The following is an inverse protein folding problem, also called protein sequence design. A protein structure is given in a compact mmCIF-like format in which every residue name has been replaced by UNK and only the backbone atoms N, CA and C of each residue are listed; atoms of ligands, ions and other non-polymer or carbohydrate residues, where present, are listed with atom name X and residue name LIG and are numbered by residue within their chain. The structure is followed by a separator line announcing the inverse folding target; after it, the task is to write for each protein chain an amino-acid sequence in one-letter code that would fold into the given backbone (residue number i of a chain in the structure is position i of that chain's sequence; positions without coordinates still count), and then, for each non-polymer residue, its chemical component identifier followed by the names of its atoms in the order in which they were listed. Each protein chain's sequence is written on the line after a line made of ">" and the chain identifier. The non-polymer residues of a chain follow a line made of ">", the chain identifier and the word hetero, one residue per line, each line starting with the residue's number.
data_IF_696236310287
#
_entry.id   IF_696236310287
#
_cell.length_a   1.000
_cell.length_b   1.000
_cell.length_c   1.000
_cell.angle_alpha   90.00
_cell.angle_beta   90.00
_cell.angle_gamma   90.00
#
_symmetry.space_group_name_H-M   'P 1'
#
loop_
_entity.id
_entity.type
_entity.pdbx_description
1 polymer ?
#
# COMPACT_ATOMS: atom_id res chain seq x y z
N UNK A 1 -0.97 -13.46 -2.95
CA UNK A 1 -0.05 -13.27 -4.46
C UNK A 1 -1.47 -12.08 -5.22
N UNK A 2 -0.41 -10.90 -5.62
CA UNK A 2 -1.29 -10.52 -6.47
C UNK A 2 -1.12 -10.95 -8.14
N UNK A 3 -2.21 -11.37 -8.72
CA UNK A 3 -2.11 -11.64 -9.91
C UNK A 3 -2.00 -10.46 -10.63
N UNK A 4 -1.17 -9.88 -11.02
CA UNK A 4 -1.05 -9.32 -12.00
C UNK A 4 -1.74 -9.37 -13.34
N UNK A 5 -3.11 -9.13 -13.44
CA UNK A 5 -3.45 -9.48 -14.91
C UNK A 5 -2.85 -8.36 -16.02
N UNK A 6 -1.54 -8.50 -16.40
CA UNK A 6 -1.38 -7.73 -17.19
C UNK A 6 -1.71 -7.99 -18.82
N UNK A 7 -2.40 -6.76 -18.99
CA UNK A 7 -2.97 -6.84 -20.82
C UNK A 7 -2.09 -6.45 -21.47
N UNK A 8 -1.32 -6.84 -21.96
CA UNK A 8 0.14 -6.01 -22.58
C UNK A 8 -0.86 -5.64 -24.16
N UNK A 9 -0.56 -4.01 -24.41
CA UNK A 9 -1.07 -3.31 -25.33
C UNK A 9 0.56 -3.08 -26.53
N UNK A 10 0.81 -3.63 -27.64
CA UNK A 10 1.67 -3.09 -28.48
C UNK A 10 1.19 -2.47 -29.48
N UNK A 11 1.88 -1.14 -29.29
CA UNK A 11 1.62 0.03 -30.42
C UNK A 11 2.92 0.00 -31.27
N UNK A 12 2.94 0.48 -32.67
CA UNK A 12 3.69 0.56 -33.63
C UNK A 12 3.77 2.49 -33.39
N UNK A 13 3.22 2.93 -32.84
CA UNK A 13 3.64 4.39 -32.85
C UNK A 13 4.95 5.23 -31.73
N UNK A 14 4.33 6.77 -32.29
CA UNK A 14 6.20 7.73 -31.62
C UNK A 14 5.88 7.62 -30.34
N UNK A 15 5.21 6.81 -29.79
CA UNK A 15 4.67 6.94 -28.07
C UNK A 15 5.76 6.08 -27.15
N UNK A 16 6.31 7.24 -26.27
CA UNK A 16 6.67 6.42 -25.04
C UNK A 16 5.75 5.48 -24.23
N UNK A 17 6.72 4.58 -24.04
CA UNK A 17 5.95 3.01 -23.03
C UNK A 17 5.48 3.42 -21.76
N UNK A 18 4.79 3.24 -21.60
CA UNK A 18 3.29 3.35 -19.89
C UNK A 18 3.18 2.09 -19.75
N UNK A 19 2.76 1.96 -18.46
CA UNK A 19 3.10 1.13 -17.78
C UNK A 19 1.29 1.58 -16.50
N UNK A 20 0.03 1.17 -17.19
CA UNK A 20 -1.32 1.28 -16.73
C UNK A 20 -1.44 0.43 -15.51
N UNK A 21 -2.11 0.48 -14.02
CA UNK A 21 -2.36 -0.47 -13.54
C UNK A 21 -3.71 0.31 -12.73
N UNK A 22 -4.41 -1.05 -12.91
CA UNK A 22 -5.68 -0.93 -11.80
C UNK A 22 -5.78 -2.18 -10.72
N UNK A 23 -5.47 -0.82 -9.21
CA UNK A 23 -6.01 -1.50 -8.27
C UNK A 23 -7.22 -1.90 -8.26
N UNK A 24 -7.45 -2.91 -6.94
CA UNK A 24 -8.68 -3.60 -6.58
C UNK A 24 -9.78 -2.28 -5.93
N UNK A 25 -9.70 -1.38 -6.12
CA UNK A 25 -10.83 -0.35 -5.24
C UNK A 25 -11.10 0.76 -6.92
N UNK A 26 -10.15 -0.02 -7.78
CA UNK A 26 -10.75 0.94 -9.21
C UNK A 26 -9.54 1.94 -9.57
N UNK A 27 -8.86 2.77 -8.45
CA UNK A 27 -7.66 3.24 -8.66
C UNK A 27 -7.22 3.04 -9.83
N UNK A 28 -6.73 4.22 -10.77
CA UNK A 28 -5.83 3.75 -12.00
C UNK A 28 -4.93 4.53 -11.25
N UNK A 29 -3.76 3.72 -11.84
CA UNK A 29 -2.03 5.07 -11.62
C UNK A 29 -1.17 4.27 -12.93
N UNK A 30 -0.84 5.34 -13.55
CA UNK A 30 -0.07 5.36 -14.82
C UNK A 30 1.30 5.78 -14.64
N UNK A 31 2.28 4.79 -14.93
CA UNK A 31 4.09 4.86 -15.28
C UNK A 31 4.21 5.05 -15.96
N UNK A 32 5.44 6.13 -16.15
CA UNK A 32 6.21 6.16 -17.00
C UNK A 32 7.49 5.08 -17.21
N UNK A 33 7.57 5.01 -18.32
CA UNK A 33 8.48 3.51 -18.32
C UNK A 33 9.78 3.71 -18.91
N UNK A 34 9.73 5.04 -19.26
CA UNK A 34 11.77 5.57 -19.84
C UNK A 34 12.10 6.41 -18.86
N UNK A 35 11.77 6.73 -17.57
CA UNK A 35 12.08 7.58 -16.30
C UNK A 35 12.49 6.38 -15.66
N UNK A 36 11.24 5.50 -14.90
CA UNK A 36 11.93 4.74 -13.56
C UNK A 36 12.17 3.29 -13.92
N UNK A 37 12.93 2.99 -13.13
CA UNK A 37 13.38 1.68 -13.38
C UNK A 37 12.33 0.69 -12.88
N UNK A 38 12.13 -0.92 -13.39
CA UNK A 38 11.22 -1.70 -13.32
C UNK A 38 10.99 -2.23 -11.94
N UNK A 39 12.49 -1.84 -11.09
CA UNK A 39 12.01 -2.24 -10.18
C UNK A 39 11.92 -1.40 -8.99
N UNK A 40 11.68 -0.31 -9.10
CA UNK A 40 11.18 1.08 -8.69
C UNK A 40 9.41 1.15 -8.82
N UNK A 41 9.23 0.96 -10.09
CA UNK A 41 7.67 0.55 -10.68
C UNK A 41 7.27 -0.38 -9.64
N UNK A 42 7.64 -1.65 -9.81
CA UNK A 42 7.05 -2.63 -8.93
C UNK A 42 6.63 -2.17 -7.60
N UNK A 43 8.12 -2.18 -7.12
CA UNK A 43 8.15 -1.32 -5.44
C UNK A 43 6.85 -0.48 -4.97
N UNK A 44 6.37 0.56 -5.65
CA UNK A 44 5.39 1.27 -5.79
C UNK A 44 4.23 0.75 -5.75
N UNK A 45 4.32 -0.07 -6.49
CA UNK A 45 3.02 -0.93 -6.87
C UNK A 45 2.79 -1.58 -5.94
N UNK A 46 3.40 -2.14 -4.97
CA UNK A 46 3.58 -2.75 -3.97
C UNK A 46 3.05 -2.12 -2.68
N UNK A 47 3.93 -1.28 -2.52
CA UNK A 47 3.69 -0.27 -1.54
C UNK A 47 2.15 0.27 -1.74
N UNK A 48 1.70 0.81 -2.90
CA UNK A 48 0.68 1.57 -3.00
C UNK A 48 -0.71 0.35 -2.36
N UNK A 49 -0.09 -0.77 -2.69
CA UNK A 49 -1.36 -2.13 -3.10
C UNK A 49 -1.48 -2.04 -1.21
N UNK A 50 -0.56 -2.28 -0.56
CA UNK A 50 -0.94 -2.73 0.73
C UNK A 50 -1.24 -1.36 1.45
N UNK A 51 -1.32 0.07 1.07
CA UNK A 51 -1.71 0.99 1.63
C UNK A 51 -3.45 0.97 1.60
N UNK A 52 -3.78 0.59 -0.07
CA UNK A 52 -5.38 0.26 -0.21
C UNK A 52 -5.55 -0.84 0.71
N UNK A 53 -5.07 -2.10 0.70
CA UNK A 53 -5.52 -2.94 1.47
C UNK A 53 -5.85 -2.76 3.00
N UNK A 54 -4.94 -1.89 3.40
CA UNK A 54 -5.00 -1.13 5.02
C UNK A 54 -6.05 -0.67 4.85
N UNK A 55 -6.10 0.86 4.28
CA UNK A 55 -7.73 1.42 4.41
C UNK A 55 -8.58 0.40 4.11
N UNK A 56 -8.99 0.18 3.49
CA UNK A 56 -10.09 -1.06 3.07
C UNK A 56 -10.55 -1.90 4.61
N UNK A 57 -9.29 -2.35 5.30
CA UNK A 57 -9.84 -3.28 6.15
C UNK A 57 -10.11 -2.14 7.48
N UNK A 58 -9.78 -1.27 7.23
CA UNK A 58 -10.07 0.23 8.13
C UNK A 58 -11.38 0.39 8.10
N UNK A 59 -11.72 0.40 6.62
CA UNK A 59 -13.18 1.16 6.22
C UNK A 59 -14.23 0.16 6.88
N UNK A 60 -14.24 -1.51 6.37
CA UNK A 60 -14.52 -2.43 6.95
C UNK A 60 -15.51 -2.53 8.38
N UNK A 61 -13.73 -1.70 9.17
CA UNK A 61 -14.81 -2.08 10.77
C UNK A 61 -15.23 -0.34 10.86
N UNK A 62 -15.45 0.29 10.19
CA UNK A 62 -15.94 1.73 10.39
C UNK A 62 -15.16 2.84 10.99
N UNK A 63 -13.72 2.36 11.07
CA UNK A 63 -12.57 3.28 11.23
C UNK A 63 -11.90 4.04 10.21
N UNK A 64 -11.28 5.29 10.66
CA UNK A 64 -10.84 5.72 9.90
C UNK A 64 -9.42 6.26 9.53
N UNK A 65 -9.02 5.84 8.18
CA UNK A 65 -7.22 5.87 7.78
C UNK A 65 -7.34 7.08 7.16
N UNK A 66 -5.73 7.31 7.80
CA UNK A 66 -4.99 7.19 8.49
C UNK A 66 -5.14 7.22 9.84
N UNK A 67 -4.88 6.38 10.79
CA UNK A 67 -4.99 6.56 12.44
C UNK A 67 -4.50 7.69 12.79
N UNK A 68 -5.48 8.73 13.04
CA UNK A 68 -4.13 10.33 13.98
C UNK A 68 -4.64 9.43 15.41
N UNK A 69 -3.65 9.55 15.77
CA UNK A 69 -3.11 9.52 17.37
C UNK A 69 -3.24 10.52 18.12
N UNK A 70 -4.08 11.15 19.15
CA UNK A 70 -4.36 12.30 19.80
C UNK A 70 -3.12 12.30 20.93
N UNK A 71 -3.05 13.85 20.49
CA UNK A 71 -1.32 14.68 21.38
C UNK A 71 -1.64 13.85 22.91
N UNK A 72 -2.89 13.97 23.67
CA UNK A 72 -3.10 13.22 24.87
C UNK A 72 -2.84 11.63 25.05
N UNK A 73 -3.25 10.55 24.14
CA UNK A 73 -2.78 9.37 23.94
C UNK A 73 -0.81 9.32 23.68
N UNK A 74 -0.24 10.65 23.21
CA UNK A 74 0.74 10.52 23.01
C UNK A 74 1.88 10.84 24.04
N UNK A 75 1.70 11.69 25.36
CA UNK A 75 2.15 11.40 26.32
C UNK A 75 1.65 9.94 27.68
N UNK A 76 0.36 9.62 27.37
CA UNK A 76 0.22 8.53 28.26
C UNK A 76 1.61 7.12 28.20
N UNK A 77 2.23 7.51 29.17
CA UNK A 77 2.66 6.21 29.56
C UNK A 77 1.66 4.96 29.89
N UNK A 78 2.23 3.99 28.60
CA UNK A 78 1.46 3.05 28.32
C UNK A 78 2.52 1.67 29.40
N UNK A 79 1.99 0.94 30.11
CA UNK A 79 2.96 0.04 31.05
C UNK A 79 3.71 -0.34 30.05
N UNK A 80 4.75 -0.88 30.06
CA UNK A 80 5.37 -1.69 28.68
C UNK A 80 4.79 -3.25 28.23
N UNK A 81 3.95 -3.13 27.39
CA UNK A 81 3.73 -4.23 26.30
C UNK A 81 5.37 -4.50 25.79
N UNK A 82 5.87 -6.04 26.14
CA UNK A 82 7.00 -5.96 25.38
C UNK A 82 7.23 -5.89 24.47
N UNK A 83 8.32 -4.88 23.93
CA UNK A 83 8.59 -4.45 22.36
C UNK A 83 9.37 -5.96 21.97
N UNK A 84 8.56 -6.59 21.74
CA UNK A 84 9.57 -7.67 20.71
C UNK A 84 9.67 -7.37 19.43
N UNK A 85 10.91 -7.14 19.51
CA UNK A 85 12.00 -6.87 18.05
C UNK A 85 11.03 -7.58 17.06
N UNK A 86 10.61 -6.99 16.40
CA UNK A 86 9.92 -7.50 14.54
C UNK A 86 10.87 -6.99 14.32
N UNK A 87 12.01 -7.91 13.73
CA UNK A 87 12.73 -8.03 12.31
C UNK A 87 11.59 -8.38 11.00
N UNK A 88 11.28 -7.58 9.94
CA UNK A 88 10.62 -7.84 8.56
C UNK A 88 9.77 -8.28 8.90
N UNK A 89 8.71 -8.05 8.82
CA UNK A 89 7.25 -8.25 8.21
C UNK A 89 5.59 -8.22 8.92
N UNK A 90 5.64 -6.48 8.47
CA UNK A 90 4.23 -5.60 9.51
C UNK A 90 3.32 -6.80 8.83
N UNK A 91 2.77 -7.34 10.21
CA UNK A 91 1.39 -7.82 10.10
C UNK A 91 0.83 -7.64 11.88
N UNK A 92 0.51 -6.03 11.73
CA UNK A 92 0.07 -5.85 13.27
C UNK A 92 -1.35 -5.94 13.88
N UNK A 93 -1.51 -7.04 13.78
CA UNK A 93 -3.03 -7.35 14.65
C UNK A 93 -3.00 -7.06 15.55
N UNK A 94 -3.38 -5.38 15.85
CA UNK A 94 -4.20 -4.96 16.72
C UNK A 94 -5.18 -6.08 17.29
N UNK A 95 -5.10 -6.84 18.66
CA UNK A 95 -6.40 -7.84 18.93
C UNK A 95 -7.14 -6.61 19.78
N UNK A 96 -8.15 -6.64 19.86
CA UNK A 96 -9.35 -5.93 20.16
C UNK A 96 -10.01 -6.90 20.96
N UNK A 97 -10.40 -7.74 21.57
CA UNK A 97 -11.53 -9.05 21.86
C UNK A 97 -10.59 -10.32 22.64
#
# INVERSE_FOLDING_TARGET
>A
MLKFLSKVKRRTGDHPPEIKVTFVNGAEEVFDATTISAKNIRQMILEKGEHIETEQMFRDNNETWPVIIPQEELYQSFPLTKIVHYGCGSKLWISWG
#
